data_IF_071913740475
#
_entry.id   IF_071913740475
#
_cell.length_a   1.000
_cell.length_b   1.000
_cell.length_c   1.000
_cell.angle_alpha   90.00
_cell.angle_beta   90.00
_cell.angle_gamma   90.00
#
_symmetry.space_group_name_H-M   'P 1'
#
loop_
_entity.id
_entity.type
_entity.pdbx_description
1 polymer ?
#
# COMPACT_ATOMS: atom_id res chain seq x y z
N UNK A 1 7.61 10.21 -35.24
CA UNK A 1 8.73 8.95 -35.33
C UNK A 1 8.59 8.19 -33.56
N UNK A 2 8.97 9.52 -32.43
CA UNK A 2 8.58 9.26 -31.56
C UNK A 2 7.41 8.55 -31.22
N UNK A 3 6.53 9.26 -31.15
CA UNK A 3 5.26 8.77 -30.67
C UNK A 3 4.86 7.47 -31.02
N UNK A 4 5.54 6.86 -32.51
CA UNK A 4 4.87 5.62 -32.56
C UNK A 4 5.85 4.20 -31.87
N UNK A 5 6.91 5.01 -31.46
CA UNK A 5 8.24 3.83 -30.68
C UNK A 5 7.86 3.91 -29.25
N UNK A 6 6.77 4.81 -28.60
CA UNK A 6 6.37 4.83 -27.86
C UNK A 6 5.13 3.91 -27.65
N UNK A 7 4.09 4.13 -28.83
CA UNK A 7 3.40 2.97 -28.74
C UNK A 7 3.29 1.46 -28.66
N UNK A 8 4.76 0.66 -29.40
CA UNK A 8 4.98 -0.30 -29.86
C UNK A 8 5.66 -0.42 -27.99
N UNK A 9 6.89 1.08 -27.54
CA UNK A 9 6.90 0.16 -26.01
C UNK A 9 5.82 -0.05 -24.91
N UNK A 10 4.41 0.83 -25.06
CA UNK A 10 3.33 0.62 -24.22
C UNK A 10 2.54 -0.97 -24.50
N UNK A 11 2.47 -1.54 -25.93
CA UNK A 11 2.20 -2.25 -26.38
C UNK A 11 2.89 -3.60 -26.13
N UNK A 12 4.15 -3.67 -26.15
CA UNK A 12 4.84 -4.99 -25.53
C UNK A 12 5.13 -4.78 -23.80
N UNK A 13 5.00 -3.76 -23.16
CA UNK A 13 4.27 -4.07 -21.82
C UNK A 13 3.12 -4.53 -21.52
N UNK A 14 2.05 -4.17 -22.14
CA UNK A 14 0.93 -4.39 -21.98
C UNK A 14 0.76 -5.94 -22.51
N UNK A 15 1.24 -6.99 -23.49
CA UNK A 15 1.13 -8.20 -24.01
C UNK A 15 2.27 -8.86 -22.66
N UNK A 16 2.97 -8.41 -22.12
CA UNK A 16 4.31 -8.95 -21.35
C UNK A 16 3.42 -9.32 -19.82
N UNK A 17 2.50 -8.67 -19.81
CA UNK A 17 1.74 -8.71 -18.38
C UNK A 17 1.01 -9.52 -18.22
N UNK A 18 0.24 -9.26 -19.45
CA UNK A 18 -1.00 -9.58 -19.72
C UNK A 18 -0.93 -11.58 -19.90
N UNK A 19 0.08 -11.73 -20.70
CA UNK A 19 0.85 -13.08 -20.83
C UNK A 19 1.36 -13.59 -19.21
N UNK A 20 2.12 -12.83 -18.60
CA UNK A 20 2.01 -13.45 -16.69
C UNK A 20 0.76 -13.57 -16.30
N UNK A 21 -0.26 -12.67 -16.46
CA UNK A 21 -1.68 -12.58 -16.21
C UNK A 21 -2.30 -14.11 -16.81
N UNK A 22 -2.14 -14.59 -17.64
CA UNK A 22 -3.20 -15.43 -17.97
C UNK A 22 -2.38 -16.64 -18.08
N UNK A 23 -1.01 -16.85 -17.11
CA UNK A 23 -0.08 -17.93 -16.46
C UNK A 23 -0.63 -18.71 -15.81
N UNK A 24 -1.48 -17.37 -14.74
CA UNK A 24 -1.81 -18.05 -13.28
C UNK A 24 -3.40 -18.79 -13.35
N UNK A 25 -3.64 -19.61 -12.50
CA UNK A 25 -4.90 -20.21 -12.43
C UNK A 25 -5.47 -19.66 -12.05
N UNK A 26 -7.05 -19.61 -12.36
CA UNK A 26 -8.08 -18.45 -11.04
C UNK A 26 -8.26 -18.55 -10.09
N UNK A 27 -7.76 -19.31 -9.45
CA UNK A 27 -7.25 -19.08 -7.47
C UNK A 27 -6.50 -18.15 -7.38
N UNK A 28 -5.07 -18.28 -8.10
CA UNK A 28 -3.97 -17.57 -8.31
C UNK A 28 -4.09 -16.33 -8.55
N UNK A 29 -4.67 -16.07 -9.22
CA UNK A 29 -5.27 -14.69 -10.12
C UNK A 29 -6.15 -13.94 -8.94
N UNK A 30 -7.05 -14.37 -8.19
CA UNK A 30 -8.14 -14.37 -6.93
C UNK A 30 -7.05 -14.11 -6.15
N UNK A 31 -6.08 -14.90 -5.55
CA UNK A 31 -4.99 -14.30 -4.17
C UNK A 31 -4.14 -13.65 -4.62
N UNK A 32 -3.66 -13.27 -5.81
CA UNK A 32 -3.02 -11.84 -6.05
C UNK A 32 -3.82 -10.69 -5.89
N UNK A 33 -5.52 -10.65 -6.36
CA UNK A 33 -6.22 -9.61 -6.10
C UNK A 33 -6.22 -9.44 -4.78
N UNK A 34 -6.76 -10.37 -3.97
CA UNK A 34 -7.08 -10.32 -2.47
C UNK A 34 -5.75 -9.80 -2.03
N UNK A 35 -4.16 -10.27 -2.23
CA UNK A 35 -2.71 -9.61 -1.63
C UNK A 35 -2.78 -8.47 -1.83
N UNK A 36 -3.02 -7.93 -2.78
CA UNK A 36 -2.94 -6.34 -3.56
C UNK A 36 -3.98 -5.85 -2.69
N UNK A 37 -5.20 -6.02 -2.47
CA UNK A 37 -6.26 -5.16 -2.13
C UNK A 37 -5.90 -5.54 -0.89
N UNK A 38 -5.37 -6.31 0.17
CA UNK A 38 -5.05 -6.38 1.74
C UNK A 38 -3.59 -5.24 1.88
N UNK A 39 -2.70 -4.94 0.99
CA UNK A 39 -1.34 -4.30 0.98
C UNK A 39 -2.51 -2.95 0.65
N UNK A 40 -3.11 -2.50 -0.07
CA UNK A 40 -3.52 -1.25 -0.32
C UNK A 40 -4.42 -0.78 0.75
N UNK A 41 -5.20 -1.31 1.56
CA UNK A 41 -5.85 -1.45 2.65
C UNK A 41 -4.94 -1.11 3.81
N UNK A 42 -4.55 -1.95 4.30
CA UNK A 42 -3.13 -1.69 4.84
C UNK A 42 -2.21 -0.29 5.31
N UNK A 43 -1.66 -0.15 3.43
CA UNK A 43 -1.36 1.52 3.81
C UNK A 43 -1.83 2.52 3.84
N UNK A 44 -3.65 2.30 3.89
CA UNK A 44 -4.27 3.39 3.76
C UNK A 44 -4.85 3.67 5.20
N UNK A 45 -4.92 2.66 6.01
CA UNK A 45 -4.67 2.71 7.68
C UNK A 45 -3.35 3.14 8.21
N UNK A 46 -2.39 2.76 7.93
CA UNK A 46 -0.93 3.21 8.06
C UNK A 46 -1.07 4.64 8.17
N UNK A 47 -1.22 5.99 6.87
CA UNK A 47 -1.00 6.71 6.24
C UNK A 47 -2.35 7.72 7.52
N UNK A 48 -3.20 6.95 7.73
CA UNK A 48 -4.87 7.84 8.09
C UNK A 48 -4.29 7.90 9.73
N UNK A 49 -3.45 6.63 10.57
CA UNK A 49 -2.81 6.53 11.78
C UNK A 49 -1.44 7.58 12.26
N UNK A 50 -0.68 7.78 10.94
CA UNK A 50 0.20 8.57 11.25
C UNK A 50 -0.23 9.78 10.69
N UNK A 51 -1.15 10.62 10.15
CA UNK A 51 -1.74 11.91 10.10
C UNK A 51 -2.18 11.54 11.61
N UNK A 52 -2.86 11.09 11.85
CA UNK A 52 -3.78 11.37 13.38
C UNK A 52 -2.38 11.54 14.31
N UNK A 53 -1.40 10.75 14.28
CA UNK A 53 0.14 10.76 14.69
C UNK A 53 0.70 12.37 14.80
N UNK A 54 0.55 12.83 13.71
CA UNK A 54 1.27 14.19 13.63
C UNK A 54 0.36 15.18 13.65
N UNK A 55 -1.33 15.17 13.08
CA UNK A 55 -1.77 16.24 13.85
C UNK A 55 -2.14 16.37 15.49
N UNK A 56 -2.00 15.35 16.34
CA UNK A 56 -2.11 15.35 17.77
C UNK A 56 -0.72 15.72 17.98
N UNK A 57 0.20 15.81 17.77
CA UNK A 57 1.61 16.35 18.01
C UNK A 57 1.60 18.18 17.63
N UNK A 58 0.83 17.85 16.35
CA UNK A 58 0.69 19.63 16.00
C UNK A 58 -0.12 20.11 17.01
N UNK A 59 -1.35 19.66 17.43
CA UNK A 59 -2.56 19.82 18.44
C UNK A 59 -1.83 20.49 19.64
N UNK A 60 -0.62 19.53 20.21
CA UNK A 60 -0.45 19.36 21.47
C UNK A 60 0.63 21.08 21.30
N UNK A 61 1.28 21.02 20.35
CA UNK A 61 2.44 22.44 20.10
C UNK A 61 1.72 23.50 19.64
N UNK A 62 0.41 23.73 19.64
CA UNK A 62 -0.85 24.92 19.18
C UNK A 62 -1.91 25.41 20.21
N UNK A 63 -1.75 27.11 20.64
CA UNK A 63 -3.13 27.12 21.69
C UNK A 63 -3.75 26.59 22.49
N UNK A 64 -4.04 26.64 23.91
CA UNK A 64 -4.85 26.21 25.03
C UNK A 64 -6.04 25.35 24.87
N UNK A 65 -6.99 25.68 23.72
CA UNK A 65 -8.24 25.05 22.99
C UNK A 65 -7.88 23.99 22.85
N UNK A 66 -6.68 23.60 21.88
CA UNK A 66 -6.41 22.50 21.13
C UNK A 66 -6.04 21.65 21.36
N UNK A 67 -5.39 21.70 22.94
CA UNK A 67 -4.74 20.62 23.91
C UNK A 67 -5.37 19.05 24.00
N UNK A 68 -6.56 19.22 24.59
CA UNK A 68 -7.32 18.39 25.06
C UNK A 68 -7.58 17.05 23.86
N UNK A 69 -8.28 17.71 22.96
CA UNK A 69 -8.44 17.26 21.46
C UNK A 69 -6.72 16.47 20.75
N UNK A 70 -5.91 17.09 21.11
CA UNK A 70 -4.05 16.87 20.54
C UNK A 70 -4.23 16.05 21.07
N UNK A 71 -3.84 15.59 22.70
CA UNK A 71 -3.65 14.53 23.72
C UNK A 71 -4.44 13.08 23.25
N UNK A 72 -5.82 13.52 22.81
CA UNK A 72 -6.47 12.19 22.90
C UNK A 72 -5.92 12.03 21.47
N UNK A 73 -5.87 12.56 20.03
CA UNK A 73 -5.25 12.19 18.90
C UNK A 73 -3.79 11.55 19.20
N UNK A 74 -3.34 12.21 19.53
CA UNK A 74 -1.74 11.96 20.12
C UNK A 74 -1.86 10.42 20.71
N UNK A 75 -2.30 10.34 21.74
CA UNK A 75 -2.32 8.62 22.52
C UNK A 75 -3.41 7.81 21.07
N UNK A 76 -4.24 7.89 20.29
CA UNK A 76 -4.50 7.03 19.62
C UNK A 76 -3.33 6.91 18.18
N UNK A 77 -2.97 7.67 17.72
CA UNK A 77 -1.47 7.64 17.10
C UNK A 77 -0.03 6.85 16.88
N UNK A 78 -0.54 6.98 18.58
CA UNK A 78 1.21 6.13 19.40
C UNK A 78 0.70 5.07 19.38
N UNK A 79 -0.41 4.52 19.55
CA UNK A 79 -0.89 3.02 19.83
C UNK A 79 -1.42 2.54 18.56
N UNK A 80 -2.33 2.91 17.67
CA UNK A 80 -2.25 2.80 16.22
C UNK A 80 -1.59 2.78 14.99
N UNK A 81 -0.27 3.49 14.84
CA UNK A 81 0.43 3.73 13.92
C UNK A 81 1.37 2.74 14.17
N UNK A 82 2.21 2.08 15.17
CA UNK A 82 2.91 0.76 15.33
C UNK A 82 2.16 -0.34 14.72
N UNK A 83 0.69 -0.41 15.05
CA UNK A 83 -0.08 -1.98 14.38
C UNK A 83 -0.23 -1.74 13.25
N UNK A 84 -0.54 -0.78 12.96
CA UNK A 84 -0.59 -0.66 11.25
C UNK A 84 0.86 -1.09 10.57
N UNK A 85 1.42 -0.53 11.33
CA UNK A 85 2.95 -0.46 10.54
C UNK A 85 3.93 -2.06 10.31
N UNK A 86 3.53 -2.73 11.36
CA UNK A 86 3.62 -4.34 11.50
C UNK A 86 2.34 -5.02 10.63
N UNK A 87 1.10 -4.48 10.43
CA UNK A 87 0.29 -4.77 9.84
C UNK A 87 0.79 -4.52 8.35
N UNK A 88 0.83 -3.73 7.73
CA UNK A 88 1.28 -3.29 6.38
C UNK A 88 2.63 -4.23 6.19
N UNK A 89 3.57 -4.05 7.09
CA UNK A 89 4.99 -4.69 6.71
C UNK A 89 4.61 -6.31 6.34
N UNK A 90 3.70 -6.79 7.24
CA UNK A 90 2.96 -8.51 6.98
C UNK A 90 2.68 -8.81 5.83
N UNK A 91 1.45 -7.78 5.31
CA UNK A 91 0.88 -8.18 3.73
C UNK A 91 2.13 -8.13 2.97
N UNK A 92 2.75 -7.04 2.96
CA UNK A 92 3.61 -6.73 2.18
C UNK A 92 4.72 -8.00 1.69
N UNK A 93 4.97 -8.81 2.61
CA UNK A 93 5.63 -9.47 2.75
C UNK A 93 5.26 -10.65 2.00
N UNK A 94 3.71 -11.05 2.80
CA UNK A 94 3.45 -11.99 1.84
C UNK A 94 3.09 -11.92 0.45
N UNK A 95 2.33 -10.95 -0.27
CA UNK A 95 2.43 -10.26 -1.39
C UNK A 95 3.78 -10.51 -2.40
N UNK A 96 4.65 -10.14 -1.63
CA UNK A 96 5.77 -10.03 -2.06
C UNK A 96 6.47 -11.78 -1.85
N UNK A 97 6.53 -12.21 -0.91
CA UNK A 97 6.48 -13.80 -1.28
C UNK A 97 5.92 -14.75 -2.39
N UNK A 98 4.45 -13.91 -2.77
CA UNK A 98 3.38 -15.13 -3.52
C UNK A 98 4.22 -14.25 -5.16
N UNK A 99 4.59 -13.37 -5.60
CA UNK A 99 4.79 -12.89 -6.47
C UNK A 99 6.67 -13.21 -7.03
N UNK A 100 7.05 -13.31 -5.87
CA UNK A 100 8.18 -14.76 -6.05
C UNK A 100 8.08 -15.90 -6.52
N UNK A 101 7.11 -16.39 -6.06
CA UNK A 101 6.66 -17.51 -6.24
C UNK A 101 6.31 -17.75 -7.52
N UNK A 102 5.52 -16.84 -8.04
CA UNK A 102 4.80 -17.22 -9.67
C UNK A 102 5.21 -16.55 -10.69
N UNK A 103 6.73 -15.72 -10.22
CA UNK A 103 7.06 -14.85 -11.10
C UNK A 103 6.77 -13.64 -11.60
N UNK A 104 5.68 -13.08 -11.14
CA UNK A 104 5.32 -12.17 -11.23
C UNK A 104 6.03 -10.89 -11.52
N UNK A 105 5.84 -10.03 -12.57
CA UNK A 105 6.85 -8.69 -12.20
C UNK A 105 5.80 -7.89 -10.93
N UNK A 106 6.29 -7.04 -9.71
CA UNK A 106 6.19 -5.96 -9.77
C UNK A 106 5.31 -4.86 -10.20
N UNK A 107 4.28 -4.50 -9.82
CA UNK A 107 3.99 -3.02 -10.67
C UNK A 107 5.17 -2.25 -9.15
N UNK A 108 5.87 -1.25 -10.42
CA UNK A 108 6.71 -0.43 -9.45
C UNK A 108 5.85 0.73 -8.94
N UNK A 109 5.95 0.97 -7.35
CA UNK A 109 5.43 2.12 -6.72
C UNK A 109 5.40 3.45 -7.14
#
# INVERSE_FOLDING_TARGET
MKNLITFGIALLICFSTFAQTSSLSPVQLERKLFLDAKVKKSKIYLIASAAVLTGGILSLTTDDKATSVGQSAFIVGVFTTPYNLVRYGLWTRKRNKFYKKHNILRPKK
#
